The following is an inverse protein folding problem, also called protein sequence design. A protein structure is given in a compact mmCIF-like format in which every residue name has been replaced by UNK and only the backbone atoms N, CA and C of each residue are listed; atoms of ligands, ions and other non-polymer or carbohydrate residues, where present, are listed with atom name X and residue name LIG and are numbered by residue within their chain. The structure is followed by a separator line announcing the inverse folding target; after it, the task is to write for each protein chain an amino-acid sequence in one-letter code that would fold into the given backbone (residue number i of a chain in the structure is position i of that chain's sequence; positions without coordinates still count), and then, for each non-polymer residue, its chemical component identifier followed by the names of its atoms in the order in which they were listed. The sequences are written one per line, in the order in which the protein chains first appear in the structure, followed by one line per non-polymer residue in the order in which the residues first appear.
data_IF_877973273159
#
_entry.id   IF_877973273159
#
_cell.length_a   1.000
_cell.length_b   1.000
_cell.length_c   1.000
_cell.angle_alpha   90.00
_cell.angle_beta   90.00
_cell.angle_gamma   90.00
#
_symmetry.space_group_name_H-M   'P 1'
#
loop_
_entity.id
_entity.type
_entity.pdbx_description
1 polymer ?
#
# COMPACT_ATOMS: atom_id res chain seq x y z
N UNK A 1 29.12 49.57 -45.08
CA UNK A 1 30.03 49.20 -43.83
C UNK A 1 30.21 49.91 -42.33
N UNK A 2 29.16 49.39 -41.83
CA UNK A 2 28.90 49.68 -40.17
C UNK A 2 28.95 48.73 -39.26
N UNK A 3 29.82 47.83 -38.74
CA UNK A 3 30.23 47.39 -37.42
C UNK A 3 29.47 46.99 -36.52
N UNK A 4 27.62 47.04 -36.07
CA UNK A 4 26.91 46.80 -34.69
C UNK A 4 28.04 46.53 -34.01
N UNK A 5 28.38 47.29 -32.43
CA UNK A 5 28.58 46.07 -31.16
C UNK A 5 27.63 45.38 -30.89
N UNK A 6 28.06 43.95 -29.88
CA UNK A 6 26.97 42.95 -28.99
C UNK A 6 26.32 44.29 -28.45
N UNK A 7 25.42 44.14 -27.28
CA UNK A 7 25.19 44.86 -26.29
C UNK A 7 25.83 44.03 -24.67
N UNK A 8 25.65 44.86 -23.66
CA UNK A 8 26.77 44.51 -22.79
C UNK A 8 25.72 44.18 -21.70
N UNK A 9 26.18 42.79 -21.34
CA UNK A 9 24.73 42.15 -20.25
C UNK A 9 25.44 43.31 -19.04
N UNK A 10 24.57 43.20 -18.31
CA UNK A 10 24.47 43.89 -17.02
C UNK A 10 24.98 43.39 -16.24
N UNK A 11 25.28 43.54 -14.93
CA UNK A 11 25.82 42.83 -13.91
C UNK A 11 24.60 42.96 -12.91
N UNK A 12 23.88 41.78 -12.83
CA UNK A 12 23.14 41.74 -11.38
C UNK A 12 23.48 41.31 -10.24
N UNK A 13 23.23 42.34 -9.62
CA UNK A 13 24.06 42.31 -7.86
C UNK A 13 23.43 40.83 -6.89
N UNK A 14 24.30 40.03 -7.16
CA UNK A 14 24.16 38.91 -5.58
C UNK A 14 24.05 39.53 -4.73
N UNK A 15 23.33 39.84 -3.88
CA UNK A 15 22.76 40.29 -2.29
C UNK A 15 21.05 40.64 -2.48
N UNK A 16 20.63 39.22 -2.02
CA UNK A 16 19.29 39.69 -0.83
C UNK A 16 18.49 38.26 -1.03
N UNK A 17 18.70 37.60 -1.86
CA UNK A 17 17.81 36.24 -1.92
C UNK A 17 18.10 35.43 -0.98
N UNK A 18 19.21 35.09 -0.39
CA UNK A 18 19.72 34.39 0.43
C UNK A 18 18.96 34.35 2.54
N UNK A 19 18.50 35.47 2.40
CA UNK A 19 17.67 35.71 3.64
C UNK A 19 16.34 35.47 3.50
N UNK A 20 15.62 35.31 2.48
CA UNK A 20 14.20 34.71 2.54
C UNK A 20 14.23 33.21 2.39
N UNK A 21 15.45 32.14 2.38
CA UNK A 21 15.37 30.78 1.93
C UNK A 21 15.42 30.30 3.22
N UNK A 22 15.91 31.06 4.61
CA UNK A 22 16.16 30.65 6.06
C UNK A 22 14.67 30.48 6.86
N UNK A 23 13.69 31.13 6.22
CA UNK A 23 12.78 31.02 7.35
C UNK A 23 11.53 30.64 6.70
N UNK A 24 11.57 29.40 6.32
CA UNK A 24 10.30 28.07 6.36
C UNK A 24 10.88 26.87 6.83
N UNK A 25 11.15 26.86 7.92
CA UNK A 25 11.22 25.15 8.50
C UNK A 25 9.74 25.02 8.86
N UNK A 26 8.71 24.53 7.82
CA UNK A 26 8.05 24.17 8.67
C UNK A 26 8.13 23.16 9.20
N UNK A 27 7.51 23.08 10.86
CA UNK A 27 7.47 21.72 11.54
C UNK A 27 6.91 21.18 11.28
N UNK A 28 7.41 19.59 10.69
CA UNK A 28 6.58 18.64 10.01
C UNK A 28 6.21 18.59 11.85
N UNK A 29 4.86 17.31 11.93
CA UNK A 29 4.81 16.79 13.40
C UNK A 29 5.30 15.96 13.16
N UNK A 30 6.09 15.97 14.57
CA UNK A 30 6.79 14.96 14.22
C UNK A 30 6.22 13.62 14.39
N UNK A 31 6.43 12.46 13.37
CA UNK A 31 5.24 11.23 13.49
C UNK A 31 5.51 10.71 14.80
N UNK A 32 4.36 10.54 15.48
CA UNK A 32 4.79 10.05 16.18
C UNK A 32 4.25 8.03 15.96
N UNK A 33 5.65 7.73 16.41
CA UNK A 33 5.88 6.18 15.85
C UNK A 33 5.27 5.50 16.87
N UNK A 34 3.80 5.53 16.61
CA UNK A 34 2.63 4.52 17.04
C UNK A 34 3.64 2.82 17.98
N UNK A 35 4.38 2.91 18.22
CA UNK A 35 4.45 1.23 18.94
C UNK A 35 3.38 1.08 19.55
N UNK A 36 2.76 -0.02 18.30
CA UNK A 36 1.50 -0.59 18.66
C UNK A 36 2.00 -1.80 20.16
N UNK A 37 1.70 -1.96 21.31
CA UNK A 37 2.67 -2.58 22.30
C UNK A 37 1.72 -3.70 22.28
N UNK A 38 2.34 -4.98 21.89
CA UNK A 38 1.54 -6.01 21.80
C UNK A 38 0.85 -5.76 23.41
N UNK A 39 -0.41 -6.82 23.66
CA UNK A 39 -0.99 -6.78 25.29
C UNK A 39 -0.22 -7.95 25.48
N UNK A 40 0.33 -7.40 26.84
CA UNK A 40 0.69 -8.36 27.56
C UNK A 40 1.96 -8.57 28.91
N UNK A 41 2.76 -6.75 28.32
CA UNK A 41 4.06 -6.90 29.37
C UNK A 41 3.94 -5.67 30.33
N UNK A 42 3.03 -5.95 31.38
CA UNK A 42 2.96 -4.95 32.55
C UNK A 42 4.77 -5.72 33.15
N UNK A 43 4.92 -4.23 33.73
CA UNK A 43 6.14 -4.23 34.75
C UNK A 43 7.51 -4.57 32.76
N UNK A 44 7.50 -3.34 32.48
CA UNK A 44 9.12 -2.88 31.65
C UNK A 44 9.32 -1.65 32.55
N UNK A 45 10.00 -2.00 33.50
CA UNK A 45 11.03 -0.89 34.38
C UNK A 45 11.71 -0.12 33.20
N UNK A 46 11.96 1.50 33.26
CA UNK A 46 12.46 2.09 31.71
C UNK A 46 13.76 1.50 31.60
N UNK A 47 14.53 0.51 31.45
CA UNK A 47 15.60 0.48 31.30
C UNK A 47 15.96 1.11 30.33
N UNK A 48 16.33 2.25 30.53
CA UNK A 48 17.38 3.44 29.61
C UNK A 48 18.22 2.95 29.07
N UNK A 49 18.02 2.53 27.65
CA UNK A 49 18.77 2.12 26.70
C UNK A 49 20.33 2.75 26.73
N UNK A 50 21.20 2.42 27.04
CA UNK A 50 22.29 3.22 27.00
C UNK A 50 22.87 3.98 25.26
N UNK A 51 23.25 4.92 24.97
CA UNK A 51 23.51 4.90 23.14
C UNK A 51 24.04 3.66 22.60
N UNK A 52 24.04 3.55 21.82
CA UNK A 52 25.28 2.40 20.82
C UNK A 52 25.81 3.01 20.12
N UNK A 53 27.30 2.92 20.61
CA UNK A 53 28.88 3.52 20.26
C UNK A 53 28.89 4.54 20.97
N UNK A 54 28.18 5.33 21.97
CA UNK A 54 27.88 6.24 22.74
C UNK A 54 27.57 7.67 22.12
N UNK A 55 26.86 6.83 20.84
CA UNK A 55 26.31 8.36 20.32
C UNK A 55 24.97 8.85 20.98
N UNK A 56 24.88 9.78 21.71
CA UNK A 56 23.65 10.23 22.34
C UNK A 56 23.22 11.17 21.32
N UNK A 57 23.82 11.66 20.28
CA UNK A 57 23.22 12.61 19.29
C UNK A 57 24.27 12.61 18.10
N UNK A 58 23.19 12.12 16.97
CA UNK A 58 24.38 12.02 15.66
C UNK A 58 24.39 13.34 14.81
N UNK A 59 24.18 13.33 13.64
CA UNK A 59 24.63 14.82 12.87
C UNK A 59 23.04 14.97 12.64
N UNK A 60 22.08 14.14 12.74
CA UNK A 60 20.96 14.52 12.44
C UNK A 60 20.23 14.84 13.77
N UNK A 61 21.11 14.85 14.58
CA UNK A 61 20.01 15.14 16.20
C UNK A 61 20.06 13.85 16.51
N UNK A 62 19.51 13.03 16.17
CA UNK A 62 18.81 11.98 16.79
C UNK A 62 19.95 10.79 17.81
N UNK A 63 19.36 10.08 18.50
CA UNK A 63 19.81 9.21 19.58
C UNK A 63 19.78 7.75 19.11
N UNK A 64 20.92 6.89 18.48
CA UNK A 64 21.50 5.92 18.32
C UNK A 64 21.16 4.75 19.44
N UNK A 65 19.60 4.17 19.12
CA UNK A 65 19.46 2.93 20.72
C UNK A 65 19.71 1.82 20.31
N UNK A 66 19.50 0.65 20.76
CA UNK A 66 19.46 -0.57 20.08
C UNK A 66 18.11 -1.39 20.34
N UNK A 67 17.50 -1.57 19.32
CA UNK A 67 16.26 -2.27 19.39
C UNK A 67 16.25 -3.82 20.77
N UNK A 68 15.42 -3.20 21.09
CA UNK A 68 14.93 -4.40 22.36
C UNK A 68 15.16 -6.04 21.60
N UNK A 69 15.89 -6.74 22.33
CA UNK A 69 15.61 -8.33 22.02
C UNK A 69 15.39 -8.59 22.89
N UNK A 70 14.72 -9.70 22.97
CA UNK A 70 14.88 -11.05 24.27
C UNK A 70 15.90 -11.56 24.08
N UNK A 71 16.68 -11.60 25.35
CA UNK A 71 18.09 -12.48 24.91
C UNK A 71 17.82 -14.18 25.07
N UNK A 72 17.01 -14.56 26.11
CA UNK A 72 16.69 -15.75 26.16
C UNK A 72 16.72 -16.77 24.41
N UNK A 73 15.45 -15.69 24.19
CA UNK A 73 14.42 -16.04 22.74
C UNK A 73 15.14 -15.92 21.87
N UNK A 74 16.66 -14.76 21.66
CA UNK A 74 17.79 -14.47 21.15
C UNK A 74 18.66 -16.24 20.29
N UNK A 75 19.03 -16.66 21.93
CA UNK A 75 19.87 -17.61 21.55
C UNK A 75 19.62 -19.05 21.46
N UNK A 76 18.26 -19.21 22.25
CA UNK A 76 17.27 -20.41 21.71
C UNK A 76 17.07 -20.42 20.37
N UNK A 77 16.63 -19.56 19.58
CA UNK A 77 15.71 -19.44 18.03
C UNK A 77 17.73 -19.52 17.40
N UNK A 78 19.08 -18.50 17.21
CA UNK A 78 20.49 -18.89 17.19
C UNK A 78 20.70 -20.78 17.29
N UNK A 79 20.39 -20.91 18.72
CA UNK A 79 20.72 -22.51 18.59
C UNK A 79 19.41 -23.56 17.44
N UNK A 80 18.33 -23.01 17.75
CA UNK A 80 17.32 -24.15 17.03
C UNK A 80 17.71 -23.77 15.40
N UNK A 81 17.94 -22.41 14.57
CA UNK A 81 18.13 -22.66 13.44
C UNK A 81 19.30 -22.83 12.76
N UNK A 82 19.95 -23.22 14.11
CA UNK A 82 21.90 -23.13 13.60
C UNK A 82 22.36 -21.81 12.64
N UNK A 83 21.88 -20.56 13.48
CA UNK A 83 22.38 -19.14 12.67
C UNK A 83 23.18 -18.88 13.55
N UNK A 84 24.13 -17.96 13.33
CA UNK A 84 24.85 -16.72 14.33
C UNK A 84 23.79 -15.81 15.33
N UNK A 85 24.54 -15.97 16.34
CA UNK A 85 23.99 -14.97 17.50
C UNK A 85 23.27 -13.69 16.90
N UNK A 86 23.75 -13.18 16.02
CA UNK A 86 23.41 -11.80 15.56
C UNK A 86 21.65 -11.97 15.13
N UNK A 87 22.14 -13.03 14.36
CA UNK A 87 20.74 -13.35 13.47
C UNK A 87 19.45 -13.65 14.26
N UNK A 88 19.40 -14.15 15.47
CA UNK A 88 18.83 -14.72 16.36
C UNK A 88 18.71 -13.65 17.55
N UNK A 89 19.24 -12.38 17.39
CA UNK A 89 19.09 -10.98 18.02
C UNK A 89 18.01 -10.55 17.11
N UNK A 90 18.58 -10.21 15.88
CA UNK A 90 17.76 -9.72 14.86
C UNK A 90 16.13 -10.36 14.47
N UNK A 91 15.80 -11.74 14.59
CA UNK A 91 14.77 -12.38 15.09
C UNK A 91 13.85 -12.47 16.32
N UNK A 92 14.72 -12.14 17.46
CA UNK A 92 13.97 -11.91 18.35
C UNK A 92 13.72 -10.23 18.62
N UNK A 93 14.66 -9.66 17.97
CA UNK A 93 13.86 -8.39 17.91
C UNK A 93 13.10 -7.51 17.08
N UNK A 94 12.80 -8.37 15.90
CA UNK A 94 11.29 -8.53 15.31
C UNK A 94 10.69 -9.78 16.05
N UNK A 95 10.15 -9.42 17.00
CA UNK A 95 8.75 -10.68 17.81
C UNK A 95 9.00 -11.78 17.66
N UNK A 96 9.76 -12.79 16.58
CA UNK A 96 10.04 -13.81 16.19
C UNK A 96 10.19 -14.97 17.38
N UNK A 97 9.60 -16.04 17.81
CA UNK A 97 9.54 -17.10 18.58
C UNK A 97 10.44 -18.48 18.39
N UNK A 98 10.56 -18.93 18.96
CA UNK A 98 10.88 -20.65 18.28
C UNK A 98 9.88 -21.32 17.67
N UNK A 99 9.07 -21.11 17.62
CA UNK A 99 7.78 -22.03 17.23
C UNK A 99 7.35 -21.31 15.78
N UNK A 100 7.60 -20.31 15.99
CA UNK A 100 7.38 -19.69 14.14
C UNK A 100 8.66 -19.36 13.71
N UNK A 101 9.87 -19.47 13.84
CA UNK A 101 10.98 -19.28 13.20
C UNK A 101 11.37 -19.64 11.78
N UNK A 102 10.82 -21.17 11.78
CA UNK A 102 10.77 -21.71 10.71
C UNK A 102 10.03 -21.38 9.62
N UNK A 103 9.23 -21.07 9.66
CA UNK A 103 7.58 -20.37 9.02
C UNK A 103 8.29 -19.09 8.57
N UNK A 104 8.90 -18.11 9.44
CA UNK A 104 9.57 -16.81 9.40
C UNK A 104 10.99 -16.87 8.00
N UNK A 105 11.39 -17.93 8.66
CA UNK A 105 12.94 -18.48 7.59
C UNK A 105 12.71 -19.18 6.45
N UNK A 106 11.76 -19.82 5.95
CA UNK A 106 11.23 -20.66 4.99
C UNK A 106 9.51 -20.29 4.70
N UNK A 107 9.14 -18.97 4.55
CA UNK A 107 8.05 -18.77 4.23
C UNK A 107 6.98 -19.92 3.06
N UNK A 108 6.09 -20.17 3.50
CA UNK A 108 5.22 -21.27 2.20
C UNK A 108 4.22 -20.12 1.95
N UNK A 109 3.63 -19.76 0.73
CA UNK A 109 2.38 -19.32 0.45
C UNK A 109 1.08 -19.84 1.07
N UNK A 110 0.92 -21.08 0.56
CA UNK A 110 -0.01 -22.19 1.09
C UNK A 110 -0.56 -21.79 2.22
N UNK A 111 1.02 -21.58 3.74
CA UNK A 111 0.69 -21.78 5.17
C UNK A 111 0.38 -20.43 5.59
N UNK A 112 1.01 -19.05 4.96
CA UNK A 112 0.73 -18.07 5.14
C UNK A 112 -0.04 -17.47 4.61
N UNK A 113 -0.94 -17.61 3.48
CA UNK A 113 -2.11 -16.80 2.66
C UNK A 113 -2.87 -16.57 3.39
N UNK A 114 -3.52 -15.04 3.92
CA UNK A 114 -4.71 -15.42 5.08
C UNK A 114 -5.87 -15.55 4.05
N UNK A 115 -7.34 -16.29 4.16
CA UNK A 115 -8.83 -15.95 3.55
C UNK A 115 -8.93 -14.62 3.22
N UNK A 116 -9.38 -14.55 2.16
CA UNK A 116 -9.03 -12.83 1.96
C UNK A 116 -10.31 -12.57 2.37
N UNK A 117 -11.49 -13.32 2.54
CA UNK A 117 -12.97 -12.82 3.52
C UNK A 117 -12.57 -12.61 4.63
N UNK A 118 -11.29 -12.38 5.65
CA UNK A 118 -11.33 -12.08 6.56
C UNK A 118 -11.44 -10.37 6.47
N UNK A 119 -10.25 -9.80 5.62
CA UNK A 119 -11.05 -8.33 5.42
C UNK A 119 -12.56 -8.10 4.83
N UNK A 120 -12.57 -7.08 5.65
CA UNK A 120 -13.89 -6.14 5.62
C UNK A 120 -13.85 -5.69 3.96
N UNK A 121 -15.15 -6.05 3.82
CA UNK A 121 -15.74 -5.48 2.38
C UNK A 121 -15.34 -6.63 0.91
N UNK A 122 -14.51 -7.39 1.27
CA UNK A 122 -13.69 -8.22 0.38
C UNK A 122 -14.71 -8.94 -0.40
N UNK A 123 -15.80 -9.96 0.01
CA UNK A 123 -16.98 -10.52 -0.72
C UNK A 123 -17.41 -9.66 -1.19
N UNK A 124 -18.32 -8.69 -0.51
CA UNK A 124 -19.02 -7.51 -1.41
C UNK A 124 -18.29 -7.47 -2.70
N UNK A 125 -16.81 -7.14 -2.32
CA UNK A 125 -16.01 -6.28 -3.85
C UNK A 125 -15.61 -7.71 -4.37
N UNK A 126 -15.77 -8.90 -4.41
CA UNK A 126 -15.94 -9.62 -5.02
C UNK A 126 -16.62 -9.82 -5.94
N UNK A 127 -18.53 -10.00 -5.19
CA UNK A 127 -20.05 -10.31 -5.84
C UNK A 127 -19.83 -9.11 -6.66
N UNK A 128 -19.43 -8.31 -6.46
CA UNK A 128 -19.92 -6.95 -7.49
C UNK A 128 -18.76 -6.62 -8.34
N UNK A 129 -17.95 -6.91 -8.84
CA UNK A 129 -16.72 -7.23 -9.67
C UNK A 129 -17.50 -8.43 -10.16
N UNK A 130 -17.72 -9.35 -9.73
CA UNK A 130 -17.90 -10.71 -11.18
C UNK A 130 -19.47 -10.33 -11.52
N UNK A 131 -20.33 -9.49 -11.13
CA UNK A 131 -21.22 -9.08 -11.62
C UNK A 131 -21.05 -8.15 -12.81
N UNK A 132 -20.02 -7.41 -12.42
CA UNK A 132 -19.82 -6.48 -13.78
C UNK A 132 -19.24 -7.04 -15.32
N UNK A 133 -18.58 -8.23 -14.23
CA UNK A 133 -18.05 -9.24 -15.75
C UNK A 133 -19.12 -9.97 -16.22
N UNK A 134 -20.18 -10.61 -15.35
CA UNK A 134 -21.10 -11.43 -16.46
C UNK A 134 -22.17 -10.72 -17.27
N UNK A 135 -22.25 -9.28 -16.37
CA UNK A 135 -23.27 -8.28 -17.59
C UNK A 135 -22.53 -7.50 -19.05
N UNK A 136 -20.85 -7.59 -18.49
CA UNK A 136 -20.19 -6.69 -19.56
C UNK A 136 -20.07 -5.57 -19.62
N UNK A 137 -20.34 -4.86 -18.22
CA UNK A 137 -19.85 -3.60 -17.81
C UNK A 137 -18.50 -3.24 -18.15
N UNK A 138 -18.65 -1.63 -18.18
CA UNK A 138 -16.99 -1.04 -18.53
C UNK A 138 -16.47 -1.16 -17.22
N UNK A 139 -15.13 -1.40 -16.96
CA UNK A 139 -14.10 -1.72 -15.76
C UNK A 139 -13.32 -0.96 -16.36
N UNK A 140 -12.85 0.10 -15.34
CA UNK A 140 -11.55 1.05 -14.93
C UNK A 140 -11.24 0.40 -13.82
N UNK A 141 -9.38 0.85 -14.06
CA UNK A 141 -8.53 1.37 -12.68
C UNK A 141 -7.90 2.61 -12.72
N UNK A 142 -8.72 3.11 -10.96
CA UNK A 142 -7.66 4.23 -11.02
C UNK A 142 -6.83 3.80 -10.09
N UNK A 143 -4.87 3.98 -10.74
CA UNK A 143 -4.18 3.69 -9.69
C UNK A 143 -3.12 4.69 -9.42
N UNK A 144 -2.59 5.02 -8.38
CA UNK A 144 -1.41 5.54 -8.25
C UNK A 144 -0.27 5.45 -8.96
N UNK A 145 0.34 6.82 -9.03
CA UNK A 145 1.62 6.55 -9.46
C UNK A 145 3.04 6.14 -9.26
N UNK A 146 2.51 5.67 -8.20
CA UNK A 146 4.22 4.87 -7.43
C UNK A 146 4.77 3.13 -7.47
N UNK A 147 5.43 2.41 -7.47
CA UNK A 147 5.42 0.63 -7.45
C UNK A 147 4.56 0.13 -7.05
N UNK A 148 4.21 0.64 -5.77
CA UNK A 148 2.56 -0.26 -5.40
C UNK A 148 1.06 0.13 -6.06
N UNK A 149 0.98 1.29 -6.47
CA UNK A 149 -0.27 1.82 -7.20
C UNK A 149 0.27 1.06 -8.81
N UNK A 150 1.59 1.08 -9.75
CA UNK A 150 1.70 0.46 -10.47
C UNK A 150 1.68 -1.13 -10.59
N UNK A 151 2.34 -1.54 -9.82
CA UNK A 151 2.12 -3.43 -10.04
C UNK A 151 0.48 -3.43 -9.53
N UNK A 152 0.06 -3.04 -8.54
CA UNK A 152 -1.45 -3.39 -8.48
C UNK A 152 -2.42 -3.08 -9.87
N UNK A 153 -1.72 -2.05 -10.59
CA UNK A 153 -2.80 -1.53 -11.40
C UNK A 153 -2.15 -2.56 -12.76
N UNK A 154 -0.93 -3.10 -13.01
CA UNK A 154 -0.54 -4.59 -13.85
C UNK A 154 -1.35 -5.57 -13.66
N UNK A 155 -1.22 -6.09 -12.33
CA UNK A 155 -1.32 -7.26 -11.70
C UNK A 155 -3.33 -7.84 -12.08
N UNK A 156 -4.17 -6.06 -12.13
CA UNK A 156 -5.58 -6.20 -12.17
C UNK A 156 -5.88 -6.68 -14.11
N UNK A 157 -4.82 -5.61 -14.43
CA UNK A 157 -4.46 -5.88 -16.11
C UNK A 157 -4.62 -6.70 -16.76
N UNK A 158 -3.70 -8.06 -16.21
CA UNK A 158 -3.22 -9.02 -16.43
C UNK A 158 -4.33 -10.04 -16.17
N UNK A 159 -4.84 -9.88 -14.81
CA UNK A 159 -6.05 -11.09 -14.74
C UNK A 159 -7.45 -10.81 -15.70
N UNK A 160 -7.59 -9.28 -15.56
CA UNK A 160 -8.84 -9.19 -16.45
C UNK A 160 -8.87 -9.87 -18.21
N UNK A 161 -7.32 -9.33 -18.49
CA UNK A 161 -6.86 -9.70 -19.62
C UNK A 161 -6.92 -11.18 -20.24
N UNK A 162 -6.42 -11.61 -19.40
CA UNK A 162 -6.61 -13.36 -19.08
C UNK A 162 -8.15 -14.02 -19.13
N UNK A 163 -8.95 -13.07 -18.78
CA UNK A 163 -10.14 -13.20 -18.95
C UNK A 163 -11.06 -12.52 -20.68
N UNK A 164 -10.40 -12.23 -20.93
CA UNK A 164 -10.40 -11.40 -21.96
C UNK A 164 -11.10 -10.20 -21.65
N UNK A 165 -11.24 -9.59 -20.94
CA UNK A 165 -11.86 -8.29 -20.49
C UNK A 165 -10.42 -6.98 -20.99
N UNK A 166 -10.46 -5.99 -22.01
CA UNK A 166 -9.84 -5.17 -21.96
C UNK A 166 -10.19 -3.45 -20.67
N UNK A 167 -9.09 -3.83 -19.47
CA UNK A 167 -9.50 -2.67 -18.90
C UNK A 167 -9.00 -1.08 -19.17
N UNK A 168 -9.52 0.04 -18.86
CA UNK A 168 -9.17 1.60 -18.83
C UNK A 168 -8.54 1.66 -17.34
N UNK A 169 -6.78 1.78 -17.73
CA UNK A 169 -6.31 2.25 -16.60
C UNK A 169 -5.69 3.33 -16.71
N UNK A 170 -6.32 4.43 -15.70
CA UNK A 170 -5.75 6.00 -15.44
C UNK A 170 -4.87 5.43 -14.45
N UNK A 171 -3.84 6.60 -14.57
CA UNK A 171 -2.61 7.16 -13.39
C UNK A 171 -2.48 8.16 -13.79
N UNK A 172 -2.70 9.21 -12.29
CA UNK A 172 -3.20 10.95 -12.38
C UNK A 172 -1.35 10.99 -12.73
N UNK A 173 -1.57 12.15 -13.42
CA UNK A 173 -0.33 13.22 -13.45
C UNK A 173 -0.27 13.87 -12.02
N UNK A 174 0.74 13.38 -11.21
CA UNK A 174 0.93 13.74 -10.09
C UNK A 174 1.27 15.46 -9.53
N UNK A 175 1.81 16.30 -10.71
CA UNK A 175 1.77 17.32 -10.83
C UNK A 175 1.02 17.91 -11.27
N UNK A 176 0.07 18.00 -11.83
CA UNK A 176 -1.36 18.60 -12.48
C UNK A 176 -2.88 18.06 -11.39
N UNK A 177 -2.25 16.70 -11.28
CA UNK A 177 -3.97 15.74 -10.38
C UNK A 177 -3.58 15.74 -9.03
N UNK A 178 -2.35 15.45 -8.29
CA UNK A 178 -2.64 15.56 -6.96
C UNK A 178 -2.09 13.79 -7.00
N UNK A 179 -2.15 13.56 -5.78
CA UNK A 179 -2.74 12.15 -5.23
C UNK A 179 -3.86 11.80 -4.88
N UNK A 180 -4.42 10.69 -5.14
CA UNK A 180 -5.86 10.05 -5.31
C UNK A 180 -6.51 10.20 -6.24
N UNK A 181 -7.86 9.93 -6.17
CA UNK A 181 -9.00 9.93 -6.71
C UNK A 181 -9.71 11.43 -6.52
N UNK A 182 -10.06 11.98 -7.77
CA UNK A 182 -10.60 13.44 -7.79
C UNK A 182 -12.13 13.28 -8.18
N UNK A 183 -12.66 14.26 -8.42
CA UNK A 183 -14.23 14.07 -9.33
C UNK A 183 -14.02 14.63 -10.76
N UNK A 184 -12.80 15.33 -11.26
CA UNK A 184 -12.71 15.50 -12.20
C UNK A 184 -11.88 14.32 -12.92
N UNK A 185 -11.23 13.17 -12.43
CA UNK A 185 -10.86 11.60 -12.67
C UNK A 185 -11.93 10.92 -12.46
N UNK A 186 -12.76 10.98 -12.05
CA UNK A 186 -13.97 10.38 -12.30
C UNK A 186 -15.06 10.59 -13.34
N UNK A 187 -15.18 12.13 -13.50
CA UNK A 187 -15.59 12.34 -14.43
C UNK A 187 -15.18 11.81 -15.61
N UNK A 188 -13.96 12.11 -16.00
CA UNK A 188 -13.27 11.84 -16.55
C UNK A 188 -13.48 9.75 -17.10
N UNK A 189 -13.43 9.03 -16.44
CA UNK A 189 -13.82 7.96 -16.50
C UNK A 189 -15.56 7.60 -16.83
N UNK A 190 -16.55 8.63 -16.15
CA UNK A 190 -17.38 8.25 -16.58
C UNK A 190 -18.06 8.47 -18.32
N UNK A 191 -16.94 9.40 -18.62
CA UNK A 191 -17.41 10.19 -19.81
C UNK A 191 -16.42 8.94 -21.02
N UNK A 192 -15.46 8.10 -20.26
CA UNK A 192 -15.27 7.22 -21.12
C UNK A 192 -15.69 5.49 -21.16
N UNK A 193 -17.13 6.18 -20.36
CA UNK A 193 -18.35 4.78 -20.54
C UNK A 193 -17.99 3.81 -19.07
N UNK A 194 -17.12 4.38 -17.99
CA UNK A 194 -17.10 3.72 -16.96
C UNK A 194 -18.27 3.42 -16.18
N UNK A 195 -18.49 2.03 -15.58
CA UNK A 195 -19.54 1.48 -14.77
C UNK A 195 -19.30 1.61 -13.50
N UNK A 196 -18.04 0.73 -13.09
CA UNK A 196 -17.29 0.31 -12.26
C UNK A 196 -15.45 0.89 -12.25
N UNK A 197 -15.49 1.39 -10.84
CA UNK A 197 -13.99 1.69 -10.81
C UNK A 197 -12.99 0.84 -10.14
N UNK A 198 -12.42 0.44 -10.00
CA UNK A 198 -11.57 -0.04 -9.33
C UNK A 198 -10.22 0.75 -8.85
N UNK A 199 -10.35 1.25 -7.70
CA UNK A 199 -9.04 2.57 -6.84
C UNK A 199 -7.95 1.02 -6.85
N UNK A 200 -6.78 1.27 -6.80
CA UNK A 200 -5.74 1.15 -6.54
C UNK A 200 -4.44 1.76 -5.40
N UNK A 201 -4.02 1.28 -4.37
CA UNK A 201 -3.39 2.06 -3.28
C UNK A 201 -3.42 3.75 -3.71
N UNK A 202 -5.38 3.87 -3.14
CA UNK A 202 -5.28 4.96 -2.58
C UNK A 202 -7.34 5.05 -2.93
N UNK A 203 -7.40 6.01 -2.31
CA UNK A 203 -9.48 5.99 -2.15
C UNK A 203 -9.59 5.94 -0.95
N UNK A 204 -8.68 5.56 0.08
CA UNK A 204 -9.55 5.01 1.71
C UNK A 204 -10.00 6.31 2.22
N UNK A 205 -9.66 7.81 1.88
CA UNK A 205 -10.23 8.73 2.95
C UNK A 205 -9.99 9.88 1.28
N UNK A 206 -10.65 9.80 0.56
CA UNK A 206 -11.21 10.08 -0.82
C UNK A 206 -12.97 10.41 -0.67
N UNK A 207 -13.26 11.26 0.43
CA UNK A 207 -14.66 11.64 0.55
C UNK A 207 -15.85 11.97 -0.41
N UNK A 208 -15.47 13.28 -0.53
CA UNK A 208 -16.29 14.33 -1.89
C UNK A 208 -15.97 13.45 -3.30
N UNK A 209 -14.47 12.75 -3.80
CA UNK A 209 -14.62 12.20 -5.05
C UNK A 209 -15.27 10.56 -4.78
N UNK A 210 -15.44 10.23 -4.17
CA UNK A 210 -16.56 9.41 -4.17
C UNK A 210 -17.86 9.09 -4.00
N UNK A 211 -18.19 10.12 -2.40
CA UNK A 211 -19.73 10.95 -2.83
C UNK A 211 -20.10 11.18 -4.28
N UNK A 212 -18.90 12.18 -4.49
CA UNK A 212 -19.71 12.28 -6.30
C UNK A 212 -20.02 11.17 -6.92
N UNK A 213 -19.00 10.40 -7.41
CA UNK A 213 -19.26 9.09 -8.12
C UNK A 213 -20.39 8.17 -7.22
N UNK A 214 -20.82 7.65 -6.39
CA UNK A 214 -22.07 7.43 -6.02
C UNK A 214 -23.17 8.11 -6.82
N UNK A 215 -23.26 9.68 -6.31
CA UNK A 215 -24.42 10.07 -7.02
C UNK A 215 -24.71 10.65 -8.51
N UNK A 216 -23.75 10.43 -9.17
CA UNK A 216 -22.90 9.53 -10.53
C UNK A 216 -23.80 8.08 -11.14
N UNK A 217 -23.61 7.50 -10.01
CA UNK A 217 -24.11 6.22 -10.49
C UNK A 217 -22.82 5.73 -10.59
N UNK A 218 -21.75 5.64 -10.73
CA UNK A 218 -20.52 5.66 -10.62
C UNK A 218 -20.37 4.13 -9.80
N UNK A 219 -19.98 3.01 -9.81
CA UNK A 219 -20.18 1.79 -8.69
C UNK A 219 -18.26 2.31 -8.48
N UNK A 220 -17.57 2.27 -7.08
CA UNK A 220 -16.69 2.54 -7.10
C UNK A 220 -16.07 1.42 -5.93
N UNK A 221 -15.27 0.03 -6.10
CA UNK A 221 -14.28 -0.37 -5.38
C UNK A 221 -13.03 0.21 -4.69
N UNK A 222 -12.49 -0.01 -3.50
CA UNK A 222 -11.45 0.77 -3.23
C UNK A 222 -10.58 -0.33 -2.44
N UNK A 223 -9.23 -0.80 -3.31
CA UNK A 223 -8.74 -1.26 -2.83
C UNK A 223 -7.27 -1.16 -2.16
N UNK A 224 -6.94 -0.62 -1.10
CA UNK A 224 -6.44 0.34 -0.42
C UNK A 224 -5.44 -0.70 1.09
N UNK A 225 -4.41 0.35 1.60
CA UNK A 225 -3.40 0.27 2.18
C UNK A 225 -3.73 0.71 3.28
N UNK A 226 -3.60 2.28 3.15
CA UNK A 226 -3.09 3.13 4.06
C UNK A 226 -4.01 3.64 5.14
N UNK A 227 -3.61 4.19 6.25
CA UNK A 227 -4.17 4.95 7.51
C UNK A 227 -5.71 5.56 7.00
N UNK A 228 -6.88 4.91 7.53
CA UNK A 228 -8.28 5.21 7.07
C UNK A 228 -8.41 6.93 8.26
N UNK A 229 -9.43 7.45 7.76
CA UNK A 229 -9.75 7.92 8.81
C UNK A 229 -10.90 7.67 9.81
N UNK A 230 -11.69 8.50 10.46
CA UNK A 230 -12.35 7.72 11.28
C UNK A 230 -14.00 6.91 10.91
N UNK A 231 -14.13 7.58 9.82
CA UNK A 231 -15.34 7.00 9.44
C UNK A 231 -14.58 6.43 7.95
N UNK A 232 -15.55 5.93 7.19
CA UNK A 232 -15.49 5.11 5.99
C UNK A 232 -15.98 6.13 4.68
N UNK A 233 -15.54 6.13 3.73
CA UNK A 233 -15.96 6.99 2.65
C UNK A 233 -17.61 6.11 2.00
N UNK A 234 -17.74 6.49 1.42
CA UNK A 234 -19.25 6.13 0.88
C UNK A 234 -18.73 5.36 -0.75
N UNK A 235 -18.57 4.33 -1.04
CA UNK A 235 -18.08 3.08 -1.81
C UNK A 235 -18.94 2.25 -1.83
N UNK A 236 -18.84 1.44 -3.11
CA UNK A 236 -19.63 -0.13 -3.06
C UNK A 236 -18.63 -0.71 -2.40
N UNK A 237 -17.53 -0.95 -2.08
CA UNK A 237 -16.89 -1.59 -1.07
C UNK A 237 -15.29 -0.98 -0.75
N UNK A 238 -15.33 -0.72 0.02
CA UNK A 238 -13.73 -0.54 0.79
C UNK A 238 -13.09 -2.17 1.49
N UNK A 239 -11.87 -2.28 0.65
CA UNK A 239 -10.81 -3.28 1.17
C UNK A 239 -9.99 -2.56 1.65
N UNK A 240 -9.91 -2.11 2.97
CA UNK A 240 -8.28 -1.85 3.36
C UNK A 240 -8.35 -2.41 4.50
N UNK A 241 -6.85 -3.17 4.94
CA UNK A 241 -7.01 -3.99 5.81
C UNK A 241 -6.66 -2.82 7.84
N UNK A 242 -6.16 -1.61 6.87
CA UNK A 242 -5.95 -0.25 8.24
C UNK A 242 -7.14 0.20 8.25
N UNK A 243 -8.57 -0.10 7.69
CA UNK A 243 -9.84 0.72 8.46
C UNK A 243 -10.08 0.32 9.68
N UNK A 244 -10.23 0.91 10.63
CA UNK A 244 -10.74 1.09 12.10
C UNK A 244 -11.55 -0.25 12.25
N UNK A 245 -12.59 0.07 11.47
CA UNK A 245 -13.54 -1.45 11.86
C UNK A 245 -13.45 -3.14 10.82
N UNK A 246 -11.69 -2.95 10.76
CA UNK A 246 -11.17 -3.98 9.79
C UNK A 246 -10.63 -5.02 10.98
N UNK A 247 -10.77 -6.21 11.01
CA UNK A 247 -10.17 -7.26 11.88
C UNK A 247 -9.44 -8.23 11.82
N UNK A 248 -9.14 -8.36 10.44
CA UNK A 248 -8.09 -9.16 9.78
C UNK A 248 -6.68 -9.58 9.58
N UNK A 249 -6.20 -7.95 10.80
CA UNK A 249 -5.04 -8.37 11.48
C UNK A 249 -3.70 -8.07 10.05
N UNK A 250 -4.52 -8.43 8.57
CA UNK A 250 -3.59 -7.60 7.81
C UNK A 250 -3.20 -6.43 7.30
N UNK A 251 -3.17 -5.67 8.13
CA UNK A 251 -2.36 -3.73 8.07
C UNK A 251 -0.94 -4.53 7.34
N UNK A 252 -0.18 -5.02 7.40
CA UNK A 252 1.02 -4.99 7.43
C UNK A 252 1.38 -5.20 5.34
N UNK A 253 0.09 -5.59 4.93
CA UNK A 253 0.29 -5.25 3.57
C UNK A 253 -0.15 -4.29 2.39
N UNK A 254 0.91 -4.37 1.91
CA UNK A 254 1.17 -2.97 0.44
C UNK A 254 -0.17 -3.21 -0.32
N UNK A 255 -0.79 -2.52 -1.12
CA UNK A 255 -1.87 -2.50 -2.12
C UNK A 255 -1.85 -3.33 -2.99
N UNK A 256 -0.52 -3.83 -3.53
CA UNK A 256 -0.27 -4.76 -4.52
C UNK A 256 -0.83 -6.11 -3.74
N UNK A 257 -0.51 -6.23 -2.32
CA UNK A 257 -0.86 -7.67 -2.05
C UNK A 257 -2.53 -7.59 -1.75
N UNK A 258 -3.42 -6.70 -1.02
CA UNK A 258 -4.52 -6.73 -1.17
C UNK A 258 -5.72 -6.36 -2.30
N UNK A 259 -4.91 -6.03 -3.17
CA UNK A 259 -5.72 -6.64 -4.68
C UNK A 259 -5.32 -8.28 -5.12
N UNK A 260 -4.02 -8.59 -4.57
CA UNK A 260 -4.07 -10.20 -4.95
C UNK A 260 -4.69 -10.94 -3.98
N UNK A 261 -5.02 -10.26 -3.13
CA UNK A 261 -6.54 -11.33 -2.38
C UNK A 261 -7.55 -10.96 -2.92
N UNK A 262 -7.80 -9.59 -3.25
CA UNK A 262 -9.35 -9.51 -3.64
C UNK A 262 -9.25 -10.51 -5.24
N UNK A 263 -8.21 -10.69 -5.93
CA UNK A 263 -8.19 -11.75 -7.05
C UNK A 263 -8.42 -12.91 -6.70
N UNK A 264 -7.62 -13.71 -5.33
CA UNK A 264 -8.33 -14.88 -4.99
C UNK A 264 -9.66 -14.79 -4.22
N UNK A 265 -9.82 -14.02 -4.17
CA UNK A 265 -11.82 -13.69 -3.61
C UNK A 265 -12.54 -13.20 -5.09
N UNK A 266 -12.44 -13.05 -5.98
CA UNK A 266 -12.82 -12.92 -7.05
C UNK A 266 -12.68 -14.26 -7.94
N UNK A 267 -11.72 -14.78 -8.10
CA UNK A 267 -11.44 -16.47 -8.72
C UNK A 267 -12.64 -17.63 -7.85
N UNK A 268 -12.49 -17.42 -6.91
CA UNK A 268 -13.29 -17.78 -5.97
C UNK A 268 -14.97 -17.46 -6.27
N UNK A 269 -14.94 -16.33 -6.46
CA UNK A 269 -16.68 -16.11 -6.22
C UNK A 269 -16.93 -16.44 -7.96
N UNK A 270 -15.98 -15.70 -9.43
CA UNK A 270 -16.56 -16.40 -10.42
C UNK A 270 -16.66 -18.07 -10.51
N UNK A 271 -15.75 -19.13 -9.86
CA UNK A 271 -15.95 -20.20 -9.41
C UNK A 271 -17.29 -20.94 -9.60
N UNK A 272 -17.82 -20.02 -8.35
CA UNK A 272 -19.08 -20.55 -7.54
C UNK A 272 -20.11 -20.16 -8.75
N UNK A 273 -20.05 -18.84 -9.01
CA UNK A 273 -21.07 -18.77 -10.42
C UNK A 273 -20.58 -19.38 -11.50
N UNK A 274 -19.87 -20.54 -12.09
CA UNK A 274 -19.92 -21.51 -12.94
C UNK A 274 -18.82 -20.97 -14.42
N UNK A 275 -18.59 -19.74 -14.14
CA UNK A 275 -17.48 -18.95 -15.08
C UNK A 275 -16.52 -19.63 -15.84
N UNK A 276 -15.61 -20.56 -15.10
CA UNK A 276 -14.70 -21.17 -15.68
C UNK A 276 -15.64 -23.04 -16.39
N UNK A 277 -16.18 -22.99 -16.64
CA UNK A 277 -17.01 -24.01 -17.08
C UNK A 277 -16.53 -24.36 -18.80
N UNK A 278 -16.21 -22.60 -19.13
CA UNK A 278 -15.82 -22.74 -20.78
C UNK A 278 -14.85 -21.68 -20.95
N UNK A 279 -14.08 -20.99 -20.08
CA UNK A 279 -13.31 -19.99 -19.83
C UNK A 279 -11.93 -20.66 -18.93
N UNK A 280 -10.65 -20.61 -19.53
CA UNK A 280 -10.01 -21.20 -18.56
C UNK A 280 -9.68 -20.20 -17.42
N UNK A 281 -9.57 -20.87 -16.13
CA UNK A 281 -9.28 -19.70 -14.73
C UNK A 281 -7.84 -19.24 -14.65
N UNK A 282 -7.26 -17.73 -14.39
CA UNK A 282 -6.36 -17.82 -14.44
C UNK A 282 -5.53 -17.80 -13.20
N UNK A 283 -4.43 -18.48 -13.76
CA UNK A 283 -3.12 -18.77 -12.73
C UNK A 283 -2.45 -17.41 -11.62
N UNK A 284 -2.97 -17.41 -10.52
CA UNK A 284 -2.76 -16.08 -9.88
C UNK A 284 -1.02 -16.14 -9.41
N UNK A 285 -0.47 -17.63 -9.47
CA UNK A 285 0.67 -17.73 -8.94
C UNK A 285 1.81 -17.60 -9.59
N UNK A 286 1.34 -17.14 -11.34
CA UNK A 286 2.14 -16.92 -12.34
C UNK A 286 2.42 -15.74 -12.44
N UNK A 287 1.92 -14.33 -11.69
CA UNK A 287 2.07 -12.84 -11.61
C UNK A 287 2.90 -12.89 -9.87
N UNK A 288 3.38 -13.73 -8.90
CA UNK A 288 3.93 -13.27 -7.85
C UNK A 288 4.64 -12.18 -7.73
N UNK A 289 5.51 -12.36 -8.61
CA UNK A 289 6.36 -11.32 -8.72
C UNK A 289 6.28 -10.26 -9.03
N UNK A 290 5.24 -9.35 -9.22
CA UNK A 290 4.30 -8.53 -9.32
C UNK A 290 4.09 -7.77 -7.86
N UNK A 291 3.55 -8.75 -7.24
CA UNK A 291 2.89 -8.97 -5.90
C UNK A 291 4.46 -8.31 -4.85
N UNK A 292 5.49 -9.55 -5.41
CA UNK A 292 7.02 -9.18 -4.55
C UNK A 292 7.36 -7.51 -4.64
N UNK A 293 7.19 -7.71 -5.85
CA UNK A 293 7.71 -5.95 -6.53
C UNK A 293 6.89 -4.68 -6.21
N UNK A 294 5.44 -4.89 -5.60
CA UNK A 294 5.08 -4.23 -5.02
C UNK A 294 5.44 -3.79 -3.84
N UNK A 295 5.30 -4.86 -3.36
CA UNK A 295 5.84 -5.39 -1.25
C UNK A 295 7.02 -4.91 -0.94
N UNK A 296 8.24 -4.98 -1.55
CA UNK A 296 9.58 -4.68 -1.40
C UNK A 296 9.54 -3.19 -1.34
N UNK A 297 8.42 -2.47 -2.39
CA UNK A 297 9.14 -0.92 -2.45
C UNK A 297 8.31 0.00 -2.26
N UNK A 298 7.81 -0.80 -1.40
CA UNK A 298 6.29 0.10 -0.19
C UNK A 298 6.80 -0.17 0.95
#
# INVERSE_FOLDING_TARGET
MARGQPPQLGKRKRGDDDAARRARVVDAPAAGQHVVAAPGCQDASEVVAEPVFGVSKSVSGLSWKRRYSDRRNALALSQRLDVPAVVGEVLSARSVSVETADQFITPKLRDLLPDPSSLSDMDKAADRAVDALVKGEQIAVFGDYDVDGATSSALLKRFFGALGVELDVYIPDRVKEGYGPTTAAFEKLLSRGAELVLTVDCGATAYDPLEFAKEAGLDVIVLDHHSSGPSNPECCALVNPNRIDDNSGQGMLAAVGVVFLFLVALNRALRRRGFFSNTKEPNLLAWLDLVALGTVCD
#
